data_IF_406253417866
#
_entry.id   IF_406253417866
#
_cell.length_a   1.000
_cell.length_b   1.000
_cell.length_c   1.000
_cell.angle_alpha   90.00
_cell.angle_beta   90.00
_cell.angle_gamma   90.00
#
_symmetry.space_group_name_H-M   'P 1'
#
loop_
_entity.id
_entity.type
_entity.pdbx_description
1 polymer ?
#
# COMPACT_ATOMS: atom_id res chain seq x y z
N UNK A 1 22.82 -17.85 1.48
CA UNK A 1 20.96 -18.95 1.27
C UNK A 1 20.98 -18.44 2.61
N UNK A 2 19.68 -18.86 3.13
CA UNK A 2 19.16 -18.84 4.23
C UNK A 2 19.71 -19.88 5.14
N UNK A 3 19.63 -19.69 6.80
CA UNK A 3 19.63 -21.07 7.30
C UNK A 3 18.85 -21.63 8.19
N UNK A 4 17.85 -22.31 7.21
CA UNK A 4 16.69 -23.02 7.40
C UNK A 4 17.00 -24.17 8.09
N UNK A 5 16.39 -24.50 9.49
CA UNK A 5 16.80 -26.12 9.50
C UNK A 5 16.29 -27.37 9.46
N UNK A 6 15.33 -26.69 8.44
CA UNK A 6 14.41 -28.06 7.80
C UNK A 6 14.10 -27.40 6.40
N UNK A 7 13.88 -28.37 5.74
CA UNK A 7 13.14 -28.24 4.01
C UNK A 7 11.65 -27.71 4.21
N UNK A 8 11.31 -28.64 5.30
CA UNK A 8 9.62 -28.53 5.20
C UNK A 8 9.57 -28.12 6.75
N UNK A 9 8.12 -27.36 7.00
CA UNK A 9 7.72 -27.05 8.31
C UNK A 9 6.28 -27.30 7.90
N UNK A 10 5.69 -28.29 8.84
CA UNK A 10 3.75 -28.46 8.88
C UNK A 10 3.22 -27.91 10.03
N UNK A 11 2.13 -27.74 10.00
CA UNK A 11 1.38 -26.93 10.74
C UNK A 11 1.73 -25.99 11.67
N UNK A 12 2.80 -25.24 11.16
CA UNK A 12 2.73 -23.74 11.48
C UNK A 12 1.62 -22.94 11.04
N UNK A 13 1.19 -22.42 12.87
CA UNK A 13 0.27 -21.25 12.69
C UNK A 13 0.62 -20.00 12.69
N UNK A 14 0.16 -18.89 12.73
CA UNK A 14 0.29 -17.84 12.29
C UNK A 14 -0.78 -16.73 12.89
N UNK A 15 -0.88 -15.81 13.77
CA UNK A 15 -1.96 -14.89 13.54
C UNK A 15 -1.18 -13.43 12.59
N UNK A 16 -2.25 -12.75 12.05
CA UNK A 16 -2.25 -11.53 11.72
C UNK A 16 -1.18 -10.46 12.08
N UNK A 17 -1.67 -10.71 13.57
CA UNK A 17 -0.66 -9.56 14.39
C UNK A 17 0.53 -10.27 14.43
N UNK A 18 1.48 -11.54 14.27
CA UNK A 18 2.34 -11.57 14.51
C UNK A 18 3.11 -11.17 12.92
N UNK A 19 2.62 -11.55 12.24
CA UNK A 19 2.81 -11.15 10.61
C UNK A 19 3.66 -9.58 10.59
N UNK A 20 2.25 -8.26 11.77
CA UNK A 20 2.52 -7.15 11.73
C UNK A 20 3.64 -6.46 12.62
N UNK A 21 3.51 -7.73 13.58
CA UNK A 21 5.37 -7.61 14.39
C UNK A 21 6.22 -7.97 13.34
N UNK A 22 6.35 -9.22 12.83
CA UNK A 22 7.43 -9.52 11.74
C UNK A 22 7.82 -8.17 10.55
N UNK A 23 6.49 -7.57 9.80
CA UNK A 23 7.09 -6.69 9.16
C UNK A 23 7.64 -5.34 9.75
N UNK A 24 6.81 -5.11 11.13
CA UNK A 24 7.65 -4.23 11.97
C UNK A 24 9.23 -3.88 12.37
N UNK A 25 9.86 -5.53 12.49
CA UNK A 25 11.00 -5.67 12.83
C UNK A 25 11.60 -5.59 11.58
N UNK A 26 11.17 -5.74 10.27
CA UNK A 26 12.06 -6.11 9.08
C UNK A 26 12.16 -4.40 8.57
N UNK A 27 11.35 -3.74 8.59
CA UNK A 27 11.51 -2.27 8.16
C UNK A 27 12.31 -1.93 9.63
N UNK A 28 12.17 -2.04 10.41
CA UNK A 28 12.94 -1.05 11.49
C UNK A 28 14.54 -2.19 11.16
N UNK A 29 14.98 -2.79 10.52
CA UNK A 29 15.97 -3.62 10.77
C UNK A 29 16.41 -3.13 9.10
N UNK A 30 16.25 -3.01 8.37
CA UNK A 30 16.32 -2.99 6.96
C UNK A 30 15.90 -1.71 6.22
N UNK A 31 16.05 -0.89 6.58
CA UNK A 31 15.70 0.61 6.19
C UNK A 31 15.82 1.01 5.24
N UNK A 32 16.62 0.68 4.50
CA UNK A 32 17.19 0.61 3.23
C UNK A 32 16.41 -0.10 1.84
N UNK A 33 15.42 -0.88 2.55
CA UNK A 33 14.90 -2.05 1.67
C UNK A 33 13.34 -1.69 1.23
N UNK A 34 13.08 -1.81 0.43
CA UNK A 34 11.33 -1.50 0.18
C UNK A 34 10.21 -2.93 1.01
N UNK A 35 10.02 -3.09 2.38
CA UNK A 35 9.48 -3.94 2.58
C UNK A 35 8.25 -4.49 2.89
N UNK A 36 7.39 -5.73 1.52
CA UNK A 36 6.63 -5.63 1.55
C UNK A 36 5.17 -5.56 2.56
N UNK A 37 3.67 -4.65 1.76
CA UNK A 37 2.88 -4.39 2.92
C UNK A 37 2.18 -5.12 3.27
N UNK A 38 1.56 -5.28 4.26
CA UNK A 38 0.69 -6.34 4.91
C UNK A 38 -0.55 -5.89 4.07
N UNK A 39 -1.50 -7.12 3.49
CA UNK A 39 -2.98 -7.18 2.99
C UNK A 39 -3.69 -6.60 4.59
N UNK A 40 -4.66 -5.87 3.93
CA UNK A 40 -5.32 -5.53 5.46
C UNK A 40 -5.85 -6.28 5.88
N UNK A 41 -6.35 -6.46 7.74
CA UNK A 41 -6.99 -7.55 8.24
C UNK A 41 -8.51 -7.64 8.25
N UNK A 42 -9.30 -8.43 8.04
CA UNK A 42 -10.27 -8.93 7.65
C UNK A 42 -11.40 -9.50 8.68
N UNK A 43 -12.10 -9.32 9.15
CA UNK A 43 -12.81 -9.95 9.76
C UNK A 43 -13.24 -11.43 9.42
N UNK A 44 -13.65 -11.36 7.56
CA UNK A 44 -14.14 -12.45 6.95
C UNK A 44 -12.99 -13.29 6.09
N UNK A 45 -11.94 -13.69 6.08
CA UNK A 45 -10.66 -13.61 5.11
C UNK A 45 -11.32 -14.73 3.99
N UNK A 46 -11.64 -14.34 3.02
CA UNK A 46 -11.41 -15.36 2.08
C UNK A 46 -10.73 -15.91 1.21
N UNK A 47 -10.55 -16.13 0.01
CA UNK A 47 -9.42 -17.00 -0.72
C UNK A 47 -8.87 -16.19 -1.60
N UNK A 48 -8.91 -14.66 -1.52
CA UNK A 48 -8.04 -13.53 -2.32
C UNK A 48 -7.48 -12.78 -1.13
N UNK A 49 -8.11 -13.22 0.01
CA UNK A 49 -7.00 -12.79 1.42
C UNK A 49 -5.78 -13.67 1.51
N UNK A 50 -6.17 -14.87 1.64
CA UNK A 50 -5.14 -15.44 1.74
C UNK A 50 -3.85 -15.83 0.45
N UNK A 51 -4.61 -15.54 -0.69
CA UNK A 51 -3.61 -15.07 -2.32
C UNK A 51 -2.78 -14.34 -1.73
N UNK A 52 -3.14 -13.13 -1.37
CA UNK A 52 -2.70 -11.93 -0.74
C UNK A 52 -1.55 -12.25 0.11
N UNK A 53 -2.07 -12.57 1.17
CA UNK A 53 -1.02 -13.18 2.36
C UNK A 53 0.43 -14.11 2.00
N UNK A 54 -0.25 -15.20 0.79
CA UNK A 54 0.75 -15.55 0.08
C UNK A 54 1.81 -14.55 -0.38
N UNK A 55 1.60 -13.87 -1.09
CA UNK A 55 1.92 -13.02 -2.16
C UNK A 55 3.26 -11.92 -1.05
N UNK A 56 2.71 -11.94 0.29
CA UNK A 56 3.82 -11.25 1.19
C UNK A 56 4.88 -12.22 1.22
N UNK A 57 4.23 -13.48 1.72
CA UNK A 57 5.48 -14.38 2.54
C UNK A 57 6.37 -14.64 0.98
N UNK A 58 5.67 -14.57 -0.02
CA UNK A 58 6.84 -15.05 -1.54
C UNK A 58 7.76 -13.68 -1.54
N UNK A 59 7.45 -13.25 -1.72
CA UNK A 59 8.21 -11.44 -2.10
C UNK A 59 9.04 -11.22 -0.55
N UNK A 60 8.91 -11.55 0.30
CA UNK A 60 9.93 -11.58 1.19
C UNK A 60 11.40 -12.40 1.63
N UNK A 61 10.13 -13.82 0.93
CA UNK A 61 11.53 -14.85 0.74
C UNK A 61 11.84 -14.98 -0.49
N UNK A 62 11.57 -14.21 -1.23
CA UNK A 62 12.74 -14.15 -2.47
C UNK A 62 13.46 -13.01 -2.74
N UNK A 63 13.37 -11.82 -1.64
CA UNK A 63 14.35 -10.72 -1.31
C UNK A 63 15.46 -11.63 -0.91
N UNK A 64 16.70 -10.50 -1.75
CA UNK A 64 17.99 -11.11 -1.33
C UNK A 64 18.44 -10.75 0.29
N UNK A 65 18.18 -9.90 0.62
CA UNK A 65 18.52 -9.26 2.04
C UNK A 65 17.14 -10.05 2.96
N UNK A 66 15.90 -9.49 3.03
CA UNK A 66 14.75 -9.81 3.63
C UNK A 66 15.05 -11.61 4.04
N UNK A 67 15.08 -12.22 3.07
CA UNK A 67 14.82 -13.94 3.00
C UNK A 67 15.96 -14.12 4.12
N UNK A 68 17.12 -13.62 4.46
CA UNK A 68 18.09 -13.81 4.82
C UNK A 68 18.22 -13.49 6.73
N UNK A 69 17.36 -12.93 6.83
CA UNK A 69 16.37 -12.10 7.87
C UNK A 69 16.41 -13.21 9.18
N UNK A 70 17.22 -13.35 10.27
CA UNK A 70 17.10 -14.25 11.46
C UNK A 70 15.42 -13.73 11.88
N UNK A 71 14.78 -12.74 12.27
CA UNK A 71 13.24 -12.81 12.63
C UNK A 71 12.58 -13.79 11.46
N UNK A 72 12.88 -13.32 10.15
CA UNK A 72 12.27 -14.14 9.50
C UNK A 72 12.54 -15.46 9.54
N UNK A 73 13.29 -16.27 9.60
CA UNK A 73 13.66 -17.42 10.23
C UNK A 73 13.00 -18.33 11.49
N UNK A 74 13.27 -17.33 12.39
CA UNK A 74 12.00 -17.47 13.76
C UNK A 74 10.65 -17.62 13.68
N UNK A 75 10.20 -16.56 12.94
CA UNK A 75 8.83 -16.53 12.47
C UNK A 75 8.33 -17.94 11.76
N UNK A 76 9.33 -18.43 11.26
CA UNK A 76 9.03 -19.99 10.57
C UNK A 76 8.87 -21.23 11.30
N UNK A 77 10.37 -21.13 12.32
CA UNK A 77 10.70 -22.01 13.29
C UNK A 77 10.40 -22.21 14.33
N UNK A 78 9.60 -21.12 14.65
CA UNK A 78 8.71 -21.31 15.88
C UNK A 78 7.38 -22.00 16.52
N UNK A 79 7.64 -22.95 17.78
CA UNK A 79 6.30 -23.71 17.86
C UNK A 79 5.19 -23.30 18.70
N UNK A 80 5.57 -21.93 19.68
CA UNK A 80 5.11 -21.42 20.62
C UNK A 80 4.48 -20.05 20.38
N UNK A 81 4.41 -19.31 19.22
CA UNK A 81 4.25 -18.37 18.52
C UNK A 81 5.42 -17.63 18.69
N UNK A 82 5.54 -15.90 17.61
CA UNK A 82 6.38 -15.18 17.27
C UNK A 82 6.35 -13.81 18.46
N UNK A 83 7.45 -13.56 18.74
CA UNK A 83 7.73 -12.21 19.14
C UNK A 83 9.33 -11.95 19.33
N UNK A 84 9.40 -10.96 18.38
CA UNK A 84 10.67 -10.74 17.91
C UNK A 84 11.40 -10.26 19.03
N UNK A 85 12.30 -9.47 19.32
CA UNK A 85 13.05 -9.04 20.20
C UNK A 85 12.57 -7.29 20.31
N UNK A 86 12.82 -7.06 21.30
CA UNK A 86 11.73 -5.48 22.08
C UNK A 86 13.11 -4.65 21.51
N UNK A 87 13.57 -3.66 20.14
CA UNK A 87 14.04 -2.56 19.91
C UNK A 87 13.25 -1.41 21.05
N UNK A 88 14.32 -0.57 21.42
CA UNK A 88 14.03 0.64 22.04
C UNK A 88 13.12 1.24 21.23
N UNK A 89 12.14 1.90 21.28
CA UNK A 89 10.99 2.19 20.69
C UNK A 89 11.64 3.98 19.88
N UNK A 90 12.50 4.52 20.47
CA UNK A 90 13.39 5.94 19.84
C UNK A 90 13.59 5.28 18.29
N UNK A 91 13.87 4.22 17.25
CA UNK A 91 13.73 3.93 15.99
C UNK A 91 12.36 3.20 14.87
N UNK A 92 11.97 2.46 16.00
CA UNK A 92 10.39 2.38 15.17
C UNK A 92 9.87 3.23 15.66
N UNK A 93 9.90 4.33 16.42
CA UNK A 93 8.89 5.12 16.65
C UNK A 93 9.63 6.53 15.40
N UNK A 94 10.53 6.73 15.13
CA UNK A 94 10.69 7.41 14.33
C UNK A 94 10.52 6.67 12.41
N UNK A 95 10.47 6.03 12.20
CA UNK A 95 10.41 5.33 10.99
C UNK A 95 8.71 4.98 11.03
N UNK A 96 7.88 4.85 11.62
CA UNK A 96 6.62 4.50 11.75
C UNK A 96 5.83 6.04 11.77
N UNK A 97 6.37 6.58 12.46
CA UNK A 97 5.91 8.35 12.70
C UNK A 97 6.17 9.30 11.36
N UNK A 98 7.70 8.88 10.57
CA UNK A 98 8.12 9.57 9.58
C UNK A 98 6.80 9.50 8.50
N UNK A 99 5.50 8.63 8.63
CA UNK A 99 4.27 8.79 7.54
C UNK A 99 3.59 9.35 8.40
N UNK A 100 3.63 10.27 10.02
CA UNK A 100 2.81 11.20 10.19
C UNK A 100 3.26 12.54 10.51
N UNK A 101 4.57 13.09 11.22
CA UNK A 101 5.69 13.92 11.40
C UNK A 101 6.20 14.14 9.78
N UNK A 102 5.91 15.02 9.22
CA UNK A 102 6.60 15.77 8.28
C UNK A 102 8.23 16.23 9.16
N UNK A 103 8.99 15.55 8.96
CA UNK A 103 10.40 16.35 9.47
C UNK A 103 10.04 17.90 8.41
N UNK A 104 9.65 18.88 8.90
CA UNK A 104 9.86 20.14 9.28
C UNK A 104 11.02 20.28 7.86
N UNK A 105 11.23 20.87 6.46
CA UNK A 105 11.96 21.00 5.83
C UNK A 105 12.67 21.94 6.21
N UNK A 106 13.70 22.05 7.22
CA UNK A 106 14.56 23.01 7.39
C UNK A 106 15.97 22.34 6.31
N UNK A 107 15.89 21.55 6.04
CA UNK A 107 17.12 21.44 5.21
C UNK A 107 16.68 22.28 3.52
N UNK A 108 17.24 23.06 3.47
CA UNK A 108 17.49 23.46 2.07
C UNK A 108 17.87 22.38 1.05
N UNK A 109 18.17 22.85 -0.24
CA UNK A 109 18.55 22.13 -1.29
C UNK A 109 20.09 21.38 -0.42
N UNK A 110 20.45 20.16 -0.23
CA UNK A 110 21.94 19.92 -0.05
C UNK A 110 22.90 20.53 -0.83
N UNK A 111 23.42 21.21 -0.25
CA UNK A 111 24.67 22.60 -1.17
C UNK A 111 25.57 21.13 -1.93
N UNK A 112 25.80 20.29 -1.68
CA UNK A 112 26.44 19.08 -2.59
C UNK A 112 25.72 18.16 -3.36
N UNK A 113 25.40 18.47 -4.40
CA UNK A 113 24.82 17.17 -5.31
C UNK A 113 25.82 16.28 -5.46
N UNK A 114 25.68 15.07 -5.12
CA UNK A 114 26.84 14.26 -5.20
C UNK A 114 27.31 13.51 -6.06
N UNK A 115 26.57 13.56 -7.48
CA UNK A 115 26.15 13.21 -8.81
C UNK A 115 24.93 12.61 -9.16
N UNK A 116 24.47 12.37 -10.47
CA UNK A 116 23.44 12.00 -11.11
C UNK A 116 22.24 11.27 -10.21
N UNK A 117 23.31 10.19 -9.50
CA UNK A 117 22.19 9.44 -8.94
C UNK A 117 21.38 10.28 -7.71
N UNK A 118 21.68 11.64 -6.95
CA UNK A 118 21.24 11.91 -6.28
C UNK A 118 20.10 12.43 -6.94
N UNK A 119 20.39 13.11 -8.48
CA UNK A 119 18.89 13.97 -8.86
C UNK A 119 17.83 12.34 -9.42
N UNK A 120 18.10 11.69 -9.35
CA UNK A 120 17.41 10.73 -10.06
C UNK A 120 16.49 9.98 -8.23
N UNK A 121 17.51 10.27 -7.48
CA UNK A 121 16.08 10.19 -6.01
C UNK A 121 15.66 11.48 -5.47
N UNK A 122 16.08 12.74 -6.18
CA UNK A 122 14.74 13.75 -6.02
C UNK A 122 13.87 13.65 -6.79
N UNK A 123 14.22 13.39 -7.68
CA UNK A 123 13.01 12.84 -8.93
C UNK A 123 12.04 11.91 -8.57
N UNK A 124 12.85 10.80 -8.15
CA UNK A 124 11.43 9.78 -7.15
C UNK A 124 10.96 10.43 -6.15
N UNK A 125 11.43 11.32 -4.91
CA UNK A 125 10.84 11.61 -4.35
C UNK A 125 9.64 12.41 -4.28
N UNK A 126 9.86 13.34 -5.80
CA UNK A 126 8.63 14.07 -5.80
C UNK A 126 7.48 12.91 -6.72
N UNK A 127 7.93 12.27 -7.78
CA UNK A 127 7.14 11.23 -8.01
C UNK A 127 6.25 10.71 -6.97
N UNK A 128 7.00 10.14 -5.86
CA UNK A 128 5.96 9.03 -4.47
C UNK A 128 5.43 10.40 -3.88
N UNK A 129 5.65 11.42 -3.60
CA UNK A 129 4.39 12.44 -3.11
C UNK A 129 3.60 12.68 -3.54
N UNK A 130 3.76 12.70 -5.18
CA UNK A 130 2.75 13.22 -6.10
C UNK A 130 1.28 12.24 -5.96
N UNK A 131 2.33 10.84 -5.63
CA UNK A 131 1.41 9.83 -6.16
C UNK A 131 0.51 9.62 -5.00
N UNK A 132 1.63 9.77 -3.59
CA UNK A 132 1.08 9.54 -2.20
C UNK A 132 -0.87 10.52 -2.51
N UNK A 133 -0.55 12.23 -2.84
CA UNK A 133 -1.83 12.76 -2.48
C UNK A 133 -2.59 12.31 -3.50
N UNK A 134 -2.04 11.90 -5.05
CA UNK A 134 -3.54 11.42 -5.85
C UNK A 134 -4.07 9.99 -5.60
N UNK A 135 -3.50 9.30 -4.83
CA UNK A 135 -3.94 8.04 -4.15
C UNK A 135 -5.00 8.21 -2.99
N UNK A 136 -4.60 9.19 -2.23
CA UNK A 136 -5.65 9.78 -1.08
C UNK A 136 -6.80 10.66 -1.79
N UNK A 137 -6.48 11.38 -2.53
CA UNK A 137 -7.77 11.71 -3.39
C UNK A 137 -8.61 10.70 -4.13
N UNK A 138 -8.21 9.37 -4.96
CA UNK A 138 -8.85 8.25 -5.46
C UNK A 138 -9.93 7.57 -4.33
N UNK A 139 -9.02 7.63 -3.10
CA UNK A 139 -9.37 6.87 -1.76
C UNK A 139 -10.55 7.97 -1.51
N UNK A 140 -10.61 9.30 -1.17
CA UNK A 140 -11.75 9.72 -1.09
C UNK A 140 -12.91 10.02 -2.00
N UNK A 141 -12.76 9.97 -3.55
CA UNK A 141 -13.77 9.96 -4.33
C UNK A 141 -14.43 8.70 -4.52
N UNK A 142 -13.80 7.42 -4.05
CA UNK A 142 -14.30 6.07 -3.76
C UNK A 142 -15.01 5.82 -2.72
N UNK A 143 -14.54 6.42 -1.65
CA UNK A 143 -15.46 6.89 -0.24
C UNK A 143 -17.18 7.25 -0.84
N UNK A 144 -17.14 8.28 -1.49
CA UNK A 144 -18.13 9.08 -1.90
C UNK A 144 -18.84 8.07 -2.96
N UNK A 145 -18.22 7.82 -3.45
CA UNK A 145 -18.98 6.76 -4.95
C UNK A 145 -19.68 5.72 -3.78
N UNK A 146 -19.67 4.97 -2.86
CA UNK A 146 -19.40 4.16 -2.22
C UNK A 146 -20.95 4.19 -1.11
N UNK A 147 -20.98 5.64 -0.54
CA UNK A 147 -21.91 5.99 -0.26
C UNK A 147 -22.62 6.66 -1.11
N UNK A 148 -22.92 6.98 -2.30
CA UNK A 148 -23.99 7.50 -3.00
C UNK A 148 -24.74 6.04 -3.13
N UNK A 149 -23.59 5.06 -3.97
CA UNK A 149 -24.29 4.03 -4.49
C UNK A 149 -25.14 2.89 -2.82
N UNK A 150 -24.54 2.91 -2.11
CA UNK A 150 -25.35 2.45 -0.91
C UNK A 150 -26.86 3.59 -0.65
N UNK A 151 -26.64 4.92 -0.77
CA UNK A 151 -27.71 5.54 -0.52
C UNK A 151 -29.03 5.10 -1.84
N UNK A 152 -28.26 4.98 -3.17
CA UNK A 152 -28.64 4.44 -4.09
C UNK A 152 -29.71 3.06 -4.33
N UNK A 153 -29.11 2.12 -3.75
CA UNK A 153 -29.24 0.93 -3.29
C UNK A 153 -30.65 0.61 -2.22
N UNK A 154 -30.62 1.57 -1.04
CA UNK A 154 -31.24 2.00 -0.19
C UNK A 154 -32.64 2.42 -1.32
N UNK A 155 -32.82 3.13 -1.73
CA UNK A 155 -33.58 3.77 -2.75
C UNK A 155 -34.41 2.79 -4.08
N UNK A 156 -33.66 1.74 -4.47
CA UNK A 156 -34.00 0.76 -5.19
C UNK A 156 -34.60 -0.03 -4.25
N UNK A 157 -34.25 -0.62 -3.01
CA UNK A 157 -35.29 -1.40 -1.84
C UNK A 157 -36.69 -0.41 -1.43
N UNK A 158 -36.44 0.52 -1.31
CA UNK A 158 -38.22 1.30 -1.00
C UNK A 158 -38.86 1.65 -2.02
N UNK A 159 -38.24 1.48 -3.69
CA UNK A 159 -39.07 1.59 -4.57
C UNK A 159 -39.87 0.13 -4.87
N UNK A 160 -38.99 -0.98 -5.07
CA UNK A 160 -39.29 -2.26 -4.72
C UNK A 160 -40.90 -2.64 -3.31
N UNK A 161 -40.71 -2.12 -2.20
CA UNK A 161 -41.34 -1.96 -1.23
C UNK A 161 -42.76 -1.07 -1.53
N UNK A 162 -42.67 0.47 -2.33
CA UNK A 162 -43.99 0.88 -2.63
C UNK A 162 -44.40 0.73 -3.98
N UNK A 163 -43.87 -0.26 -4.76
CA UNK A 163 -44.39 -1.08 -5.88
C UNK A 163 -45.21 -2.50 -5.17
N UNK A 164 -44.83 -2.80 -4.26
CA UNK A 164 -45.94 -3.90 -3.85
C UNK A 164 -46.72 -3.16 -3.19
N UNK A 165 -46.95 -2.12 -2.07
CA UNK A 165 -47.72 -1.41 -1.77
C UNK A 165 -48.72 -0.58 -2.39
N UNK A 166 -48.30 -0.28 -4.02
CA UNK A 166 -49.19 0.00 -4.89
C UNK A 166 -50.06 -1.05 -5.41
N UNK A 167 -49.35 -2.56 -5.81
CA UNK A 167 -50.36 -3.70 -6.00
C UNK A 167 -51.16 -4.10 -5.40
N UNK A 168 -50.98 -3.83 -3.79
CA UNK A 168 -52.04 -4.61 -2.85
C UNK A 168 -53.32 -3.02 -2.91
N UNK A 169 -52.99 -1.93 -2.89
CA UNK A 169 -53.95 -0.68 -3.06
C UNK A 169 -54.70 -0.71 -4.33
N UNK A 170 -54.40 -1.25 -5.32
CA UNK A 170 -54.97 -0.97 -6.67
C UNK A 170 -56.19 -1.94 -6.96
N UNK A 171 -56.95 -1.20 -7.54
CA UNK A 171 -58.21 -1.73 -7.48
C UNK A 171 -58.26 -2.49 -9.31
N UNK A 172 -57.58 -1.46 -9.80
CA UNK A 172 -57.91 -2.28 -11.74
C UNK A 172 -56.71 -4.05 -11.32
N UNK A 173 -56.97 -5.09 -11.56
CA UNK A 173 -56.33 -6.09 -11.33
C UNK A 173 -54.96 -6.38 -12.22
N UNK A 174 -55.28 -5.75 -13.49
CA UNK A 174 -54.21 -5.85 -14.59
C UNK A 174 -52.77 -5.29 -13.86
N UNK A 175 -53.38 -3.55 -12.90
CA UNK A 175 -51.86 -2.91 -12.90
C UNK A 175 -51.75 -3.08 -11.81
N UNK A 176 -52.38 -3.90 -10.58
CA UNK A 176 -52.22 -4.37 -9.11
C UNK A 176 -50.76 -5.65 -10.08
N UNK A 177 -51.35 -6.44 -10.98
CA UNK A 177 -50.69 -7.53 -11.39
C UNK A 177 -48.86 -6.78 -11.93
N UNK A 178 -49.41 -6.16 -12.50
CA UNK A 178 -47.56 -5.42 -13.48
C UNK A 178 -47.15 -4.64 -12.40
N UNK A 179 -47.54 -3.68 -11.17
CA UNK A 179 -46.75 -3.49 -9.87
C UNK A 179 -46.32 -4.26 -9.24
N UNK A 180 -46.79 -5.62 -8.91
CA UNK A 180 -46.62 -6.98 -8.45
C UNK A 180 -45.60 -7.47 -9.46
N UNK A 181 -45.66 -7.71 -10.74
CA UNK A 181 -44.02 -7.73 -11.33
C UNK A 181 -43.12 -7.35 -11.09
N UNK A 182 -42.94 -6.38 -11.49
CA UNK A 182 -41.74 -5.00 -10.93
C UNK A 182 -41.21 -4.78 -9.85
N UNK A 183 -41.88 -5.32 -8.58
CA UNK A 183 -41.52 -5.44 -6.96
C UNK A 183 -40.52 -6.18 -6.88
N UNK A 184 -40.36 -7.63 -7.77
CA UNK A 184 -39.29 -8.60 -7.55
C UNK A 184 -38.19 -8.20 -8.04
N UNK A 185 -38.00 -7.97 -8.93
CA UNK A 185 -37.37 -7.78 -9.81
C UNK A 185 -36.13 -6.17 -9.14
N UNK A 186 -36.98 -5.26 -8.90
CA UNK A 186 -36.33 -4.27 -8.18
C UNK A 186 -35.54 -4.46 -6.60
N UNK A 187 -36.29 -5.37 -5.96
CA UNK A 187 -35.91 -5.87 -4.75
C UNK A 187 -34.59 -6.87 -5.48
N UNK A 188 -34.24 -7.75 -6.15
CA UNK A 188 -33.08 -8.26 -7.01
C UNK A 188 -32.01 -7.22 -7.18
N UNK A 189 -32.60 -6.51 -7.57
CA UNK A 189 -31.50 -4.82 -8.26
C UNK A 189 -31.11 -4.40 -6.94
N UNK A 190 -31.82 -4.17 -6.06
CA UNK A 190 -31.13 -3.34 -4.78
C UNK A 190 -30.54 -4.09 -4.08
N UNK A 191 -30.76 -5.52 -3.73
CA UNK A 191 -29.59 -6.73 -3.73
C UNK A 191 -28.41 -6.60 -4.45
N UNK A 192 -28.53 -6.53 -5.52
CA UNK A 192 -27.04 -6.41 -6.78
C UNK A 192 -26.67 -5.45 -6.12
N UNK A 193 -26.72 -4.05 -6.19
CA UNK A 193 -26.65 -2.83 -5.81
C UNK A 193 -25.84 -3.01 -4.51
N UNK A 194 -26.35 -3.75 -3.49
CA UNK A 194 -25.91 -3.44 -2.44
C UNK A 194 -24.29 -4.57 -2.22
N UNK A 195 -24.50 -5.47 -2.94
CA UNK A 195 -23.55 -6.44 -3.20
C UNK A 195 -22.48 -5.42 -3.75
N UNK A 196 -22.62 -4.66 -4.89
CA UNK A 196 -21.55 -3.51 -5.70
C UNK A 196 -20.83 -2.70 -4.55
N UNK A 197 -21.66 -1.95 -3.47
CA UNK A 197 -21.35 -1.36 -2.26
C UNK A 197 -19.88 -2.25 -2.12
N UNK A 198 -20.40 -3.41 -1.21
CA UNK A 198 -19.09 -4.36 -0.73
C UNK A 198 -18.08 -4.75 -1.85
N UNK A 199 -18.09 -4.99 -2.96
CA UNK A 199 -17.25 -5.00 -3.89
C UNK A 199 -16.59 -4.24 -4.31
N UNK A 200 -17.23 -2.83 -4.25
CA UNK A 200 -16.01 -1.42 -4.17
C UNK A 200 -15.37 -1.32 -2.91
N UNK A 201 -15.35 -1.87 -2.50
CA UNK A 201 -14.69 -1.36 -0.66
C UNK A 201 -13.64 -2.90 -0.66
N UNK A 202 -14.01 -4.05 -0.78
CA UNK A 202 -13.34 -4.65 -0.31
C UNK A 202 -12.23 -5.17 -2.02
N UNK A 203 -12.60 -4.57 -3.08
CA UNK A 203 -11.15 -4.83 -4.05
C UNK A 203 -11.01 -3.92 -4.22
N UNK A 204 -11.49 -2.65 -4.52
CA UNK A 204 -10.62 -1.31 -5.24
C UNK A 204 -10.60 -0.46 -3.72
N UNK A 205 -11.32 -0.66 -2.91
CA UNK A 205 -11.14 0.35 -1.41
C UNK A 205 -9.47 -0.63 -1.17
N UNK A 206 -9.62 -1.70 -0.61
CA UNK A 206 -8.71 -2.29 -0.35
C UNK A 206 -7.75 -2.10 -0.77
N UNK A 207 -7.44 -2.50 -2.22
CA UNK A 207 -6.29 -2.52 -2.63
C UNK A 207 -5.57 -0.83 -2.57
N UNK A 208 -6.28 0.31 -2.74
CA UNK A 208 -5.89 1.47 -2.70
C UNK A 208 -5.26 1.61 -1.33
N UNK A 209 -5.63 1.15 -0.33
CA UNK A 209 -5.06 1.33 1.09
C UNK A 209 -3.69 0.69 0.95
N UNK A 210 -4.00 -0.12 0.62
CA UNK A 210 -2.54 -1.34 0.14
C UNK A 210 -1.60 -0.29 -0.81
N UNK A 211 -1.99 0.05 -1.70
CA UNK A 211 -1.07 0.89 -2.08
C UNK A 211 -0.56 2.09 -1.70
N UNK A 212 -1.59 3.02 -1.02
CA UNK A 212 -1.16 4.31 -0.29
C UNK A 212 0.20 3.82 0.99
N UNK A 213 -0.21 2.61 1.81
CA UNK A 213 0.96 2.08 2.47
C UNK A 213 2.54 1.88 1.83
N UNK A 214 2.16 1.57 0.66
CA UNK A 214 2.98 0.93 -0.37
C UNK A 214 4.02 2.28 -0.37
N UNK A 215 3.36 3.46 -0.79
CA UNK A 215 3.69 4.28 -1.45
C UNK A 215 4.69 5.22 0.11
N UNK A 216 4.05 4.57 1.13
CA UNK A 216 4.22 5.62 2.67
C UNK A 216 5.64 4.76 3.06
N UNK A 217 5.63 3.41 2.43
CA UNK A 217 7.02 2.50 2.99
C UNK A 217 8.14 3.29 1.76
N UNK A 218 7.68 3.65 0.54
CA UNK A 218 9.13 3.82 -0.50
C UNK A 218 9.11 5.27 0.14
N UNK A 219 8.42 6.16 0.69
CA UNK A 219 8.72 7.61 1.40
C UNK A 219 9.88 7.38 2.43
N UNK A 220 9.76 6.58 3.16
CA UNK A 220 10.04 6.12 4.49
C UNK A 220 12.25 5.92 4.17
N UNK A 221 11.80 5.01 3.21
CA UNK A 221 13.12 4.55 2.24
C UNK A 221 14.29 5.92 2.10
N UNK A 222 13.39 6.26 1.20
CA UNK A 222 14.18 7.52 0.49
C UNK A 222 14.34 8.63 1.59
N UNK A 223 13.27 8.73 2.36
CA UNK A 223 13.93 9.65 3.56
C UNK A 223 15.43 9.31 4.48
N UNK A 224 15.31 7.97 4.97
CA UNK A 224 16.00 7.39 5.57
C UNK A 224 18.05 7.20 4.60
N UNK A 225 17.49 7.18 3.53
CA UNK A 225 18.45 7.62 2.31
C UNK A 225 18.81 9.18 2.51
N UNK A 226 18.29 10.15 2.51
CA UNK A 226 18.17 11.64 2.40
C UNK A 226 18.83 11.60 3.71
N UNK A 227 18.69 10.61 4.91
CA UNK A 227 19.59 11.10 6.18
C UNK A 227 21.11 10.52 6.66
N UNK A 228 21.07 9.20 5.58
CA UNK A 228 22.60 8.98 5.33
C UNK A 228 23.49 9.61 4.77
N UNK A 229 22.45 10.57 3.56
CA UNK A 229 23.03 11.70 2.78
C UNK A 229 23.72 12.48 3.98
N UNK A 230 23.15 12.90 4.35
CA UNK A 230 23.28 14.18 5.21
C UNK A 230 24.54 14.12 6.22
N UNK A 231 24.18 12.58 7.04
CA UNK A 231 25.21 12.15 7.81
C UNK A 231 26.85 12.09 7.10
N UNK A 232 26.43 11.77 5.76
CA UNK A 232 28.15 11.84 5.11
C UNK A 232 28.57 13.46 4.84
N UNK A 233 27.62 14.12 4.34
CA UNK A 233 27.48 15.61 4.40
C UNK A 233 28.62 16.03 5.44
N UNK A 234 28.02 15.58 6.74
CA UNK A 234 28.74 16.38 8.29
C UNK A 234 29.51 15.34 8.16
N UNK A 235 30.39 14.37 7.42
CA UNK A 235 31.71 13.77 7.70
C UNK A 235 32.55 14.94 7.26
N UNK A 236 32.29 14.76 5.61
CA UNK A 236 33.11 15.41 4.23
C UNK A 236 33.63 17.21 5.57
N UNK A 237 32.48 17.49 6.11
CA UNK A 237 32.71 18.83 6.11
C UNK A 237 33.57 19.00 7.51
N UNK A 238 34.04 18.18 8.45
CA UNK A 238 34.21 17.33 9.47
C UNK A 238 36.30 17.15 8.92
N UNK A 239 36.29 16.42 7.91
CA UNK A 239 37.00 16.12 7.31
C UNK A 239 37.53 17.45 7.01
N UNK A 240 37.21 18.01 6.28
CA UNK A 240 37.30 20.03 5.36
C UNK A 240 38.27 20.54 6.24
N UNK A 241 37.24 20.52 7.57
CA UNK A 241 37.70 21.47 9.01
C UNK A 241 38.98 21.00 9.41
N UNK A 242 38.99 19.58 9.68
CA UNK A 242 40.39 19.04 10.15
C UNK A 242 42.04 19.31 9.37
N UNK A 243 41.42 19.04 7.32
CA UNK A 243 42.50 19.30 7.01
C UNK A 243 42.58 20.84 6.62
N UNK A 244 41.74 21.93 6.94
CA UNK A 244 42.30 23.23 7.13
C UNK A 244 43.23 23.50 8.44
N UNK A 245 42.57 23.23 9.31
CA UNK A 245 43.40 23.04 10.65
C UNK A 245 45.18 22.19 10.66
N UNK A 246 45.28 21.47 9.94
CA UNK A 246 46.34 21.28 9.81
C UNK A 246 47.32 21.99 8.95
N UNK A 247 46.90 22.36 7.48
CA UNK A 247 47.16 23.50 6.82
C UNK A 247 47.33 24.52 7.65
N UNK A 248 47.26 25.02 8.38
CA UNK A 248 47.98 26.35 9.21
C UNK A 248 48.36 26.14 10.16
N UNK A 249 48.60 24.53 10.58
CA UNK A 249 49.48 24.17 11.37
C UNK A 249 51.24 24.01 10.70
N UNK A 250 50.93 23.45 9.58
CA UNK A 250 51.88 23.57 8.69
C UNK A 250 52.66 24.79 8.20
N UNK A 251 51.95 25.54 8.26
CA UNK A 251 52.28 27.27 7.83
C UNK A 251 52.79 28.44 8.36
N UNK A 252 52.40 27.68 10.05
CA UNK A 252 52.90 28.37 11.13
C UNK A 252 54.26 28.00 11.45
N UNK A 253 55.13 29.46 11.41
CA UNK A 253 56.34 29.64 11.98
C UNK A 253 56.88 29.27 13.22
N UNK A 254 55.69 29.19 14.56
CA UNK A 254 56.04 28.46 15.57
C UNK A 254 55.06 27.01 15.74
N UNK A 255 56.25 26.01 15.41
CA UNK A 255 55.36 24.59 15.35
C UNK A 255 55.58 23.96 16.58
N UNK A 256 54.91 23.37 17.57
CA UNK A 256 54.29 22.77 18.02
C UNK A 256 54.43 21.59 17.82
N UNK A 257 55.32 20.26 17.68
CA UNK A 257 55.49 19.00 17.36
C UNK A 257 54.29 17.97 18.08
N UNK A 258 54.01 18.33 19.34
CA UNK A 258 52.71 17.04 20.15
C UNK A 258 51.66 18.33 19.43
N UNK A 259 51.50 19.16 18.91
CA UNK A 259 49.97 19.48 18.63
C UNK A 259 49.91 19.35 17.21
N UNK A 260 51.23 18.65 16.02
CA UNK A 260 51.14 18.42 14.76
C UNK A 260 50.50 17.21 15.20
N UNK A 261 51.37 16.39 15.56
CA UNK A 261 50.77 14.55 15.79
C UNK A 261 49.62 14.74 16.06
N UNK A 262 49.06 15.48 17.27
CA UNK A 262 47.41 15.36 17.52
C UNK A 262 46.48 15.58 16.24
N UNK A 263 47.44 16.81 15.72
CA UNK A 263 46.13 17.11 14.45
C UNK A 263 46.45 16.03 13.36
N UNK A 264 47.49 15.76 13.50
CA UNK A 264 47.44 14.39 12.02
C UNK A 264 46.63 13.27 12.29
N UNK A 265 46.46 12.71 13.78
CA UNK A 265 45.97 11.73 14.46
C UNK A 265 43.95 12.20 13.90
N UNK A 266 43.92 13.23 14.93
CA UNK A 266 42.68 13.77 14.24
C UNK A 266 42.05 13.92 12.99
N UNK A 267 43.19 14.63 11.68
CA UNK A 267 42.39 14.16 10.60
C UNK A 267 42.39 12.39 9.75
N UNK A 268 43.43 12.07 10.41
CA UNK A 268 42.91 10.24 10.30
C UNK A 268 42.45 9.85 10.61
N UNK A 269 41.50 9.82 11.59
CA UNK A 269 40.46 9.49 12.53
C UNK A 269 39.26 10.10 11.26
N UNK A 270 39.20 11.38 11.20
CA UNK A 270 38.20 12.10 10.46
C UNK A 270 38.16 11.29 9.15
N UNK A 271 39.07 11.20 8.43
CA UNK A 271 39.19 10.34 7.19
C UNK A 271 38.54 9.04 6.86
N UNK A 272 38.78 8.40 7.96
CA UNK A 272 38.27 6.77 8.50
C UNK A 272 36.76 7.16 8.61
N UNK A 273 36.67 7.86 9.59
CA UNK A 273 34.75 8.14 9.59
C UNK A 273 34.16 8.54 8.48
N UNK A 274 34.83 9.50 7.47
CA UNK A 274 34.31 10.14 6.44
C UNK A 274 34.43 8.64 5.56
N UNK A 275 35.27 7.94 5.17
CA UNK A 275 35.27 6.89 4.01
C UNK A 275 34.17 6.00 4.88
N UNK A 276 33.99 5.48 5.86
CA UNK A 276 32.95 4.67 6.15
C UNK A 276 31.29 5.14 6.06
N UNK A 277 31.15 6.38 6.45
CA UNK A 277 29.87 7.30 6.13
C UNK A 277 29.61 6.66 3.87
N UNK A 278 30.95 7.10 3.18
CA UNK A 278 30.99 7.17 1.79
C UNK A 278 29.89 6.05 1.63
N UNK A 279 30.82 4.43 2.07
CA UNK A 279 30.62 3.05 2.41
C UNK A 279 28.99 3.40 2.74
N UNK A 280 28.43 3.53 3.52
CA UNK A 280 27.35 2.71 3.88
C UNK A 280 26.12 4.11 2.99
N UNK A 281 26.49 5.17 2.91
CA UNK A 281 25.49 5.59 1.64
C UNK A 281 25.71 5.16 0.34
N UNK A 282 26.85 4.65 -0.38
CA UNK A 282 26.39 3.91 -1.47
C UNK A 282 26.13 2.63 -1.17
N UNK A 283 25.94 2.15 -0.34
CA UNK A 283 25.55 0.84 -0.18
C UNK A 283 24.13 0.99 0.26
N UNK A 284 23.18 1.65 0.93
CA UNK A 284 22.16 1.99 1.04
C UNK A 284 21.45 2.83 -0.60
N UNK A 285 22.07 3.61 -0.96
CA UNK A 285 21.60 3.90 -2.19
C UNK A 285 21.66 2.67 -3.73
N UNK A 286 22.86 2.12 -3.17
CA UNK A 286 22.66 0.68 -4.48
C UNK A 286 21.43 -0.23 -4.20
N UNK A 287 21.51 -0.40 -2.75
CA UNK A 287 20.13 -1.10 -2.39
C UNK A 287 19.28 -1.07 -2.96
N UNK A 288 18.62 0.54 -2.62
CA UNK A 288 17.21 1.03 -2.71
C UNK A 288 17.17 1.37 -4.40
N UNK A 289 18.25 1.57 -5.50
CA UNK A 289 17.77 1.48 -6.51
C UNK A 289 17.46 -0.03 -6.83
N UNK A 290 18.21 -1.01 -6.82
CA UNK A 290 17.46 -2.56 -6.69
C UNK A 290 16.30 -2.50 -6.55
N UNK A 291 15.93 -1.97 -5.41
CA UNK A 291 14.64 -2.81 -4.99
C UNK A 291 13.36 -1.78 -5.88
N UNK A 292 13.85 -0.42 -5.91
CA UNK A 292 13.26 0.49 -6.76
C UNK A 292 12.50 -0.06 -7.75
N UNK A 293 13.23 -0.69 -9.26
CA UNK A 293 13.23 -1.55 -10.16
C UNK A 293 12.75 -2.61 -9.81
N UNK A 294 12.58 -3.16 -9.02
CA UNK A 294 11.59 -4.55 -9.13
C UNK A 294 10.41 -3.92 -8.15
N UNK A 295 10.33 -3.03 -7.31
CA UNK A 295 8.94 -2.82 -7.08
C UNK A 295 8.16 -1.59 -8.22
N UNK A 296 8.79 -1.33 -9.15
CA UNK A 296 8.04 -0.82 -10.44
C UNK A 296 7.27 -1.68 -11.19
N UNK A 297 8.25 -2.84 -11.12
CA UNK A 297 7.33 -3.99 -11.95
C UNK A 297 6.28 -4.62 -11.30
N UNK A 298 6.44 -4.83 -9.85
CA UNK A 298 5.56 -5.65 -9.09
C UNK A 298 4.69 -4.80 -8.98
N UNK A 299 4.58 -3.23 -8.54
CA UNK A 299 3.68 -2.37 -8.90
C UNK A 299 2.21 -2.37 -9.67
N UNK A 300 2.94 -2.08 -11.00
CA UNK A 300 1.97 -2.46 -11.96
C UNK A 300 1.37 -3.73 -12.28
N UNK A 301 1.97 -4.77 -11.50
CA UNK A 301 1.11 -5.79 -12.19
C UNK A 301 0.15 -6.11 -11.16
N UNK A 302 0.74 -5.91 -9.53
CA UNK A 302 -0.50 -5.22 -8.38
C UNK A 302 -1.85 -4.59 -9.29
N UNK A 303 -1.70 -3.22 -9.77
CA UNK A 303 -2.49 -2.39 -10.43
C UNK A 303 -3.45 -3.14 -11.28
N UNK A 304 -2.72 -3.44 -12.19
CA UNK A 304 -3.54 -4.55 -13.46
C UNK A 304 -4.12 -5.96 -12.54
N UNK A 305 -3.56 -6.67 -11.78
CA UNK A 305 -4.59 -7.75 -10.96
C UNK A 305 -5.43 -6.81 -10.21
N UNK A 306 -5.42 -5.47 -9.67
CA UNK A 306 -7.04 -5.17 -9.30
C UNK A 306 -7.53 -4.54 -9.91
N UNK A 307 -7.62 -3.77 -11.41
CA UNK A 307 -8.56 -3.28 -12.13
C UNK A 307 -8.81 -4.26 -12.76
N UNK A 308 -8.41 -5.03 -13.23
CA UNK A 308 -9.18 -6.40 -13.79
C UNK A 308 -9.89 -7.04 -13.15
N UNK A 309 -9.72 -7.28 -11.70
CA UNK A 309 -10.79 -8.29 -10.50
C UNK A 309 -11.79 -7.36 -10.58
N UNK A 310 -11.44 -5.86 -10.21
CA UNK A 310 -12.61 -4.56 -10.57
C UNK A 310 -13.69 -4.81 -11.27
N UNK A 311 -13.17 -4.81 -12.22
CA UNK A 311 -13.86 -4.77 -13.79
C UNK A 311 -14.87 -5.79 -13.98
N UNK A 312 -14.14 -6.99 -13.50
CA UNK A 312 -14.63 -8.13 -13.90
C UNK A 312 -15.74 -8.59 -12.63
N UNK A 313 -16.02 -8.04 -11.29
CA UNK A 313 -16.85 -7.76 -10.71
C UNK A 313 -18.05 -6.44 -10.81
N UNK A 314 -17.97 -5.81 -11.58
CA UNK A 314 -18.43 -4.87 -11.60
C UNK A 314 -19.44 -5.06 -13.06
N UNK A 315 -18.71 -6.05 -13.67
CA UNK A 315 -19.58 -6.31 -15.33
C UNK A 315 -20.48 -7.95 -14.77
N UNK A 316 -20.28 -8.35 -13.43
CA UNK A 316 -20.88 -9.58 -12.96
C UNK A 316 -22.32 -8.43 -12.41
N UNK A 317 -21.99 -7.53 -11.31
CA UNK A 317 -22.97 -6.98 -10.91
C UNK A 317 -23.85 -6.52 -11.77
N UNK A 318 -23.83 -5.83 -13.10
CA UNK A 318 -24.36 -4.90 -14.07
C UNK A 318 -25.02 -6.20 -14.93
N UNK A 319 -24.62 -7.34 -15.30
CA UNK A 319 -25.35 -8.66 -15.76
C UNK A 319 -26.43 -8.82 -14.42
N UNK A 320 -26.06 -9.00 -13.22
CA UNK A 320 -27.55 -9.25 -12.29
C UNK A 320 -28.66 -8.50 -12.44
N UNK A 321 -28.20 -6.98 -12.55
CA UNK A 321 -29.42 -6.39 -12.91
C UNK A 321 -30.06 -6.11 -14.04
N UNK A 322 -29.27 -6.77 -15.24
CA UNK A 322 -29.98 -6.78 -16.20
C UNK A 322 -30.89 -7.82 -16.42
N UNK A 323 -30.59 -8.89 -15.96
CA UNK A 323 -31.01 -10.51 -15.43
C UNK A 323 -32.97 -9.88 -15.21
N UNK A 324 -32.25 -9.17 -13.73
CA UNK A 324 -33.78 -8.83 -13.17
C UNK A 324 -34.60 -7.63 -14.12
N UNK A 325 -34.05 -7.30 -14.64
CA UNK A 325 -34.92 -6.06 -15.78
C UNK A 325 -35.52 -6.84 -16.99
N UNK A 326 -34.85 -8.02 -17.60
CA UNK A 326 -35.09 -9.03 -18.56
C UNK A 326 -36.12 -9.86 -17.86
N UNK A 327 -36.88 -10.11 -16.80
CA UNK A 327 -37.63 -10.88 -15.90
C UNK A 327 -38.75 -10.30 -16.12
N UNK A 328 -38.74 -8.74 -15.75
CA UNK A 328 -39.88 -8.37 -15.81
C UNK A 328 -40.38 -7.94 -17.42
N UNK A 329 -39.79 -7.79 -18.75
CA UNK A 329 -39.88 -7.89 -20.01
C UNK A 329 -40.31 -9.31 -20.16
N UNK A 330 -39.96 -10.44 -19.96
CA UNK A 330 -40.60 -11.90 -20.10
C UNK A 330 -42.15 -11.54 -19.20
N UNK A 331 -42.22 -11.66 -18.02
CA UNK A 331 -43.49 -11.51 -17.24
C UNK A 331 -44.27 -10.93 -18.10
N UNK A 332 -44.12 -9.48 -18.76
CA UNK A 332 -45.30 -8.70 -19.47
C UNK A 332 -45.84 -9.56 -20.68
N UNK A 333 -44.32 -10.25 -21.75
CA UNK A 333 -44.88 -11.26 -22.84
C UNK A 333 -45.80 -12.13 -22.82
N UNK A 334 -46.27 -12.57 -21.58
CA UNK A 334 -46.42 -13.66 -20.98
C UNK A 334 -47.79 -13.64 -20.45
N UNK A 335 -48.17 -12.16 -20.08
CA UNK A 335 -49.63 -11.75 -19.54
C UNK A 335 -50.20 -11.92 -20.86
N UNK A 336 -51.30 -13.06 -20.68
CA UNK A 336 -52.90 -12.37 -21.70
C UNK A 336 -53.28 -11.56 -22.14
N UNK A 337 -53.42 -10.86 -20.37
CA UNK A 337 -54.12 -9.74 -20.86
C UNK A 337 -53.64 -8.54 -21.94
N UNK A 338 -52.29 -8.62 -21.52
CA UNK A 338 -51.59 -7.34 -22.65
C UNK A 338 -51.87 -8.02 -24.18
N UNK A 339 -52.09 -9.50 -24.78
CA UNK A 339 -51.98 -9.49 -25.84
C UNK A 339 -53.34 -9.20 -26.63
N UNK A 340 -54.70 -8.91 -26.17
CA UNK A 340 -55.60 -8.67 -26.52
C UNK A 340 -55.87 -6.89 -26.18
N UNK A 341 -55.42 -5.77 -25.15
CA UNK A 341 -55.39 -4.67 -25.78
C UNK A 341 -53.87 -4.28 -26.96
N UNK A 342 -53.19 -4.95 -27.31
CA UNK A 342 -52.79 -4.45 -28.83
C UNK A 342 -53.94 -4.88 -30.12
N UNK A 343 -54.74 -6.30 -29.79
CA UNK A 343 -55.35 -6.14 -31.08
C UNK A 343 -56.64 -4.96 -30.69
N UNK A 344 -56.86 -4.70 -29.93
CA UNK A 344 -58.38 -3.55 -29.23
C UNK A 344 -57.46 -2.50 -30.35
N UNK A 345 -56.70 -2.03 -30.32
CA UNK A 345 -55.79 -0.72 -30.64
C UNK A 345 -56.19 -0.89 -32.63
N UNK A 346 -55.70 -1.74 -33.08
CA UNK A 346 -55.79 -2.41 -34.49
C UNK A 346 -57.32 -2.27 -34.95
N UNK A 347 -58.02 -2.49 -34.74
CA UNK A 347 -59.80 -2.42 -35.04
C UNK A 347 -60.54 -0.85 -35.26
#
# INVERSE_FOLDING_TARGET
MPRYKRQSYQNVTRSYLEFVRLREHLVAEHPETLVPVLPPERSLVSASDVQSMRLFLERISRHPVLSQDIELQMFIESEFGFLPPAKPKRILGKLLDIGVKRFSSSGGPSALSLGDTDDEFEEERVVTAKLEAKLQGVIKCLDKEIKARRDFSSKEAELATVSNTWAANESLPELARTFKLLAKPLDGMAKASKAQVGGDATVLGSFLDYKLQHVQTLSGALDYRLSVVGEYEAAIKSTESKRKTMERLRSSTNINPEKVTDSIDDLEDATLFEGNMRRRMEQVSTALMKDLEGYRVQSQEDLLRALRQYSQRQIGFEKAKLEELLSVGAGLKADPDHRESGAAISS
#
